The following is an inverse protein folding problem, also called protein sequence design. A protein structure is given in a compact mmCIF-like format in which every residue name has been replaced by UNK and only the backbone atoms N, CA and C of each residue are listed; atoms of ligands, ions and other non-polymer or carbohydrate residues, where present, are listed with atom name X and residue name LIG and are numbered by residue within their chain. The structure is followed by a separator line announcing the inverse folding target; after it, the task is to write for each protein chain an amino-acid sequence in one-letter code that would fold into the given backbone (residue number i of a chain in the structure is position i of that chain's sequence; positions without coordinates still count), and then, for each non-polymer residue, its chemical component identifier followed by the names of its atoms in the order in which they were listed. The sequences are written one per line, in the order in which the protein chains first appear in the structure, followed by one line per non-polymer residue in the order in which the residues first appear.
data_IF_037237788502
#
_entry.id   IF_037237788502
#
_cell.length_a   1.000
_cell.length_b   1.000
_cell.length_c   1.000
_cell.angle_alpha   90.00
_cell.angle_beta   90.00
_cell.angle_gamma   90.00
#
_symmetry.space_group_name_H-M   'P 1'
#
loop_
_entity.id
_entity.type
_entity.pdbx_description
1 polymer ?
#
# COMPACT_ATOMS: atom_id res chain seq x y z
N UNK A 1 -10.32 40.52 0.54
CA UNK A 1 -11.24 39.66 0.48
C UNK A 1 -11.67 38.60 1.37
N UNK A 2 -13.23 38.96 1.28
CA UNK A 2 -13.45 38.29 2.65
C UNK A 2 -14.06 36.63 2.21
N UNK A 3 -14.27 35.88 3.43
CA UNK A 3 -13.69 34.31 3.32
C UNK A 3 -15.34 33.73 2.55
N UNK A 4 -16.09 34.73 2.69
CA UNK A 4 -17.42 34.12 1.66
C UNK A 4 -16.81 34.08 0.03
N UNK A 5 -15.90 35.57 -0.61
CA UNK A 5 -15.60 35.66 -1.68
C UNK A 5 -14.89 34.55 -2.26
N UNK A 6 -13.82 34.16 -1.29
CA UNK A 6 -12.50 32.82 -1.41
C UNK A 6 -13.56 31.38 -1.69
N UNK A 7 -14.20 31.31 -0.38
CA UNK A 7 -15.25 29.60 -0.69
C UNK A 7 -16.04 29.77 -1.91
N UNK A 8 -16.75 30.73 -2.77
CA UNK A 8 -17.23 30.49 -4.11
C UNK A 8 -16.11 30.75 -5.04
N UNK A 9 -14.95 31.80 -5.18
CA UNK A 9 -13.83 31.40 -6.01
C UNK A 9 -13.05 30.00 -6.20
N UNK A 10 -13.19 28.90 -5.08
CA UNK A 10 -12.55 28.06 -4.74
C UNK A 10 -14.06 26.37 -4.93
N UNK A 11 -14.98 27.12 -5.21
CA UNK A 11 -15.86 26.03 -4.97
C UNK A 11 -16.24 25.08 -4.17
N UNK A 12 -15.82 25.29 -2.86
CA UNK A 12 -15.94 24.83 -1.12
C UNK A 12 -17.52 25.79 -0.68
N UNK A 13 -17.97 25.04 0.16
CA UNK A 13 -19.35 25.51 0.59
C UNK A 13 -19.09 24.81 2.07
N UNK A 14 -19.38 26.01 3.16
CA UNK A 14 -19.43 25.99 4.76
C UNK A 14 -20.15 25.04 5.09
N UNK A 15 -19.96 23.89 5.78
CA UNK A 15 -20.22 22.58 6.10
C UNK A 15 -21.04 23.00 7.98
N UNK A 16 -22.58 23.31 7.84
CA UNK A 16 -22.83 23.32 9.15
C UNK A 16 -23.01 22.34 10.23
N UNK A 17 -22.66 22.45 11.41
CA UNK A 17 -22.79 21.19 12.40
C UNK A 17 -23.96 21.31 12.51
N UNK A 18 -24.43 19.85 13.31
CA UNK A 18 -25.96 19.37 13.07
C UNK A 18 -26.33 20.21 14.24
N UNK A 19 -25.54 20.64 15.94
CA UNK A 19 -25.92 20.96 16.46
C UNK A 19 -25.53 22.60 16.36
N UNK A 20 -26.00 23.20 15.51
CA UNK A 20 -25.91 24.91 15.20
C UNK A 20 -25.94 25.53 16.30
N UNK A 21 -25.32 26.55 16.26
CA UNK A 21 -25.01 27.48 17.55
C UNK A 21 -24.39 27.33 18.83
N UNK A 22 -23.49 25.92 19.02
CA UNK A 22 -22.89 25.09 19.62
C UNK A 22 -21.30 25.66 19.24
N UNK A 23 -20.84 27.00 20.27
CA UNK A 23 -19.76 27.13 20.53
C UNK A 23 -18.66 26.58 20.07
N UNK A 24 -17.50 26.67 18.61
CA UNK A 24 -16.73 26.21 18.88
C UNK A 24 -15.41 26.09 19.73
N UNK A 25 -15.58 27.92 20.22
CA UNK A 25 -14.59 28.23 20.98
C UNK A 25 -15.56 28.91 22.74
N UNK A 26 -14.98 28.33 23.65
CA UNK A 26 -15.02 29.00 24.81
C UNK A 26 -14.19 29.13 25.64
N UNK A 27 -13.71 30.50 25.92
CA UNK A 27 -12.93 31.24 26.51
C UNK A 27 -13.17 30.73 28.18
N UNK A 28 -11.79 30.65 28.49
CA UNK A 28 -11.65 30.26 30.00
C UNK A 28 -11.61 31.91 30.89
N UNK A 29 -11.39 32.95 30.64
CA UNK A 29 -11.65 34.10 31.12
C UNK A 29 -13.27 34.71 31.25
N UNK A 30 -13.58 34.51 32.12
CA UNK A 30 -15.34 35.35 32.39
C UNK A 30 -15.83 36.33 31.62
N UNK A 31 -14.99 37.49 31.38
CA UNK A 31 -15.47 38.19 30.44
C UNK A 31 -15.79 38.26 28.81
N UNK A 32 -14.86 36.96 28.36
CA UNK A 32 -14.71 36.67 27.10
C UNK A 32 -16.18 36.25 26.32
N UNK A 33 -16.74 36.38 25.52
CA UNK A 33 -17.85 35.46 24.90
C UNK A 33 -17.45 34.21 23.98
N UNK A 34 -18.21 33.16 24.13
CA UNK A 34 -18.24 32.13 23.18
C UNK A 34 -18.61 32.31 21.85
N UNK A 35 -17.58 31.69 20.83
CA UNK A 35 -17.71 31.83 19.65
C UNK A 35 -17.77 30.92 18.46
N UNK A 36 -17.99 31.38 17.44
CA UNK A 36 -18.19 29.87 16.15
C UNK A 36 -17.33 29.87 15.31
N UNK A 37 -15.40 30.18 15.66
CA UNK A 37 -14.53 30.58 14.49
C UNK A 37 -14.56 29.08 13.76
N UNK A 38 -14.08 28.20 14.52
CA UNK A 38 -13.73 26.70 14.16
C UNK A 38 -14.85 26.49 12.69
N UNK A 39 -14.21 26.56 11.43
CA UNK A 39 -15.28 26.34 10.31
C UNK A 39 -14.91 25.08 9.51
N UNK A 40 -15.71 24.45 9.36
CA UNK A 40 -15.81 22.98 8.14
C UNK A 40 -16.11 23.45 7.02
N UNK A 41 -15.28 23.00 6.00
CA UNK A 41 -15.39 23.56 4.43
C UNK A 41 -15.42 22.34 3.73
N UNK A 42 -16.32 21.91 3.15
CA UNK A 42 -16.06 21.08 1.73
C UNK A 42 -16.13 21.32 0.01
N UNK A 43 -15.85 20.66 -0.67
CA UNK A 43 -16.35 20.78 -2.47
C UNK A 43 -17.70 21.26 -2.42
N UNK A 44 -17.97 21.53 -3.21
CA UNK A 44 -19.82 21.72 -4.04
C UNK A 44 -19.77 20.12 -4.44
N UNK A 45 -18.87 19.88 -5.09
CA UNK A 45 -19.24 18.53 -5.87
C UNK A 45 -19.03 17.47 -5.10
N UNK A 46 -18.37 17.02 -3.79
CA UNK A 46 -18.53 16.13 -2.94
C UNK A 46 -20.00 15.96 -2.13
N UNK A 47 -20.51 17.45 -1.82
CA UNK A 47 -21.76 17.52 -1.39
C UNK A 47 -22.88 16.94 -1.96
N UNK A 48 -22.56 17.34 -3.38
CA UNK A 48 -23.70 17.60 -4.49
C UNK A 48 -23.63 15.55 -4.86
N UNK A 49 -22.36 14.80 -4.34
CA UNK A 49 -22.15 13.26 -4.79
C UNK A 49 -23.25 12.75 -4.14
N UNK A 50 -24.27 11.93 -5.28
CA UNK A 50 -25.10 11.04 -4.89
C UNK A 50 -24.58 10.06 -4.16
N UNK A 51 -25.12 9.76 -3.09
CA UNK A 51 -24.89 8.31 -1.97
C UNK A 51 -23.85 9.44 -0.60
N UNK A 52 -23.13 10.88 -0.59
CA UNK A 52 -22.26 11.35 0.17
C UNK A 52 -23.45 11.89 0.59
N UNK A 53 -23.30 10.68 2.29
CA UNK A 53 -23.76 11.65 3.28
C UNK A 53 -22.61 12.27 4.06
N UNK A 54 -22.92 13.34 4.74
CA UNK A 54 -21.98 13.30 6.16
C UNK A 54 -22.56 13.83 7.46
N UNK A 55 -22.20 13.89 8.91
CA UNK A 55 -22.56 14.04 9.67
C UNK A 55 -21.35 15.01 10.49
N UNK A 56 -21.58 16.44 10.94
CA UNK A 56 -20.78 17.25 11.37
C UNK A 56 -21.31 17.28 12.57
N UNK A 57 -20.50 17.38 13.84
CA UNK A 57 -21.63 17.93 15.30
C UNK A 57 -20.29 18.33 15.90
N UNK A 58 -20.36 19.57 16.89
CA UNK A 58 -19.69 19.81 18.06
C UNK A 58 -19.50 18.45 18.47
N UNK A 59 -18.37 18.30 19.68
CA UNK A 59 -18.42 17.28 20.44
C UNK A 59 -18.40 17.99 21.85
N UNK A 60 -19.07 17.51 22.45
CA UNK A 60 -19.83 17.61 23.86
C UNK A 60 -18.66 17.03 24.87
N UNK A 61 -17.56 16.31 24.46
CA UNK A 61 -17.03 15.87 25.72
C UNK A 61 -15.84 16.83 26.00
N UNK A 62 -15.23 16.85 27.43
CA UNK A 62 -14.69 17.48 28.29
C UNK A 62 -13.50 18.21 27.16
N UNK A 63 -12.86 19.36 27.53
CA UNK A 63 -11.98 20.20 26.06
C UNK A 63 -10.67 19.78 26.28
N UNK A 64 -10.37 18.70 27.25
CA UNK A 64 -9.16 18.45 26.88
C UNK A 64 -7.99 19.42 27.94
N UNK A 65 -8.68 20.43 28.23
CA UNK A 65 -7.95 21.65 28.76
C UNK A 65 -7.86 22.80 27.85
N UNK A 66 -8.53 22.52 26.65
CA UNK A 66 -8.46 23.52 25.17
C UNK A 66 -9.75 24.29 25.33
N UNK A 67 -9.37 25.68 25.18
CA UNK A 67 -10.33 26.80 24.73
C UNK A 67 -11.63 26.25 23.67
N UNK A 68 -10.61 25.39 23.06
CA UNK A 68 -11.70 24.65 21.72
C UNK A 68 -12.48 23.99 21.86
N UNK A 69 -13.45 23.16 21.44
CA UNK A 69 -14.15 22.37 20.98
C UNK A 69 -14.29 21.39 20.49
N UNK A 70 -13.41 20.08 20.48
CA UNK A 70 -13.23 19.09 19.05
C UNK A 70 -14.51 19.16 18.48
N UNK A 71 -14.59 19.25 16.61
CA UNK A 71 -15.04 19.11 15.82
C UNK A 71 -14.83 17.32 15.00
N UNK A 72 -16.14 16.86 15.23
CA UNK A 72 -16.49 15.86 14.84
C UNK A 72 -17.16 15.29 13.51
N UNK A 73 -16.62 14.64 12.51
CA UNK A 73 -17.40 14.46 11.59
C UNK A 73 -17.29 12.96 11.15
N UNK A 74 -18.46 12.67 10.59
CA UNK A 74 -19.10 10.99 10.09
C UNK A 74 -19.18 11.12 8.80
N UNK A 75 -18.08 10.24 8.04
CA UNK A 75 -18.50 10.13 6.67
C UNK A 75 -18.43 8.80 6.05
N UNK A 76 -19.76 8.05 5.85
CA UNK A 76 -20.05 6.64 5.17
C UNK A 76 -19.29 6.78 4.04
N UNK A 77 -18.24 5.07 4.22
CA UNK A 77 -17.43 4.93 2.86
C UNK A 77 -18.53 3.90 2.98
N UNK A 78 -18.77 4.10 1.34
CA UNK A 78 -19.45 2.90 1.07
C UNK A 78 -18.93 1.97 0.69
N UNK A 79 -19.51 0.69 1.50
CA UNK A 79 -18.80 -0.92 1.28
C UNK A 79 -18.09 -1.53 1.10
N UNK A 80 -17.32 -1.26 0.01
CA UNK A 80 -16.56 -1.97 -0.91
C UNK A 80 -15.43 -1.80 0.26
N UNK A 81 -14.87 -3.12 0.87
CA UNK A 81 -13.84 -3.50 1.60
C UNK A 81 -12.47 -2.37 0.90
N UNK A 82 -11.87 -1.54 1.38
CA UNK A 82 -10.83 -1.00 1.09
C UNK A 82 -10.04 -2.13 0.31
N UNK A 83 -9.53 -1.48 -1.34
CA UNK A 83 -9.11 -3.10 -2.17
C UNK A 83 -7.21 -3.06 -1.13
N UNK A 84 -7.09 -3.85 -0.19
CA UNK A 84 -6.26 -4.19 -0.42
C UNK A 84 -5.42 -4.34 -1.66
N UNK A 85 -3.92 -3.61 -2.05
CA UNK A 85 -3.27 -3.78 -3.55
C UNK A 85 -3.18 -5.34 -2.54
N UNK A 86 -3.47 -6.43 -2.37
CA UNK A 86 -2.77 -7.70 -2.98
C UNK A 86 -2.34 -8.06 -4.04
N UNK A 87 -0.80 -8.20 -3.44
CA UNK A 87 -0.04 -8.53 -4.62
C UNK A 87 -0.25 -10.18 -5.06
N UNK A 88 -0.64 -10.64 -6.82
CA UNK A 88 -0.45 -11.76 -6.80
C UNK A 88 0.73 -11.93 -7.21
N UNK A 89 1.18 -12.83 -6.29
CA UNK A 89 2.84 -13.49 -6.91
C UNK A 89 2.69 -14.74 -6.77
N UNK A 90 3.72 -15.34 -8.15
CA UNK A 90 4.47 -16.91 -7.53
C UNK A 90 5.73 -16.71 -6.83
N UNK A 91 5.87 -17.49 -5.78
CA UNK A 91 6.86 -17.42 -5.08
C UNK A 91 8.00 -18.08 -5.88
N UNK A 92 9.01 -17.63 -5.68
CA UNK A 92 10.85 -17.75 -6.32
C UNK A 92 10.94 -19.37 -6.24
N UNK A 93 11.20 -19.97 -6.34
CA UNK A 93 11.70 -21.36 -6.49
C UNK A 93 10.50 -22.01 -5.69
N UNK A 94 9.55 -22.44 -5.92
CA UNK A 94 8.74 -22.89 -5.46
C UNK A 94 8.34 -24.15 -6.71
N UNK A 95 7.60 -25.00 -6.29
CA UNK A 95 6.98 -26.34 -6.74
C UNK A 95 5.99 -25.31 -7.70
N UNK A 96 5.13 -24.67 -7.34
CA UNK A 96 3.95 -23.80 -8.09
C UNK A 96 4.96 -22.80 -9.27
N UNK A 97 5.56 -22.45 -9.25
CA UNK A 97 6.57 -21.73 -10.22
C UNK A 97 7.32 -22.85 -11.33
N UNK A 98 7.90 -23.60 -10.70
CA UNK A 98 8.18 -25.09 -11.61
C UNK A 98 6.91 -25.57 -12.59
N UNK A 99 5.79 -25.98 -12.09
CA UNK A 99 4.29 -26.16 -12.63
C UNK A 99 3.99 -25.04 -14.09
N UNK A 100 4.16 -23.70 -13.37
CA UNK A 100 3.74 -22.26 -13.85
C UNK A 100 4.43 -21.98 -15.58
N UNK A 101 5.68 -22.40 -15.32
CA UNK A 101 6.70 -22.60 -16.04
C UNK A 101 6.77 -23.98 -17.06
N UNK A 102 6.22 -24.89 -16.46
CA UNK A 102 6.00 -25.75 -17.40
C UNK A 102 4.70 -25.87 -18.31
N UNK A 103 3.63 -25.55 -17.23
CA UNK A 103 2.64 -25.26 -18.38
C UNK A 103 2.84 -23.96 -19.24
N UNK A 104 3.37 -23.06 -18.87
CA UNK A 104 3.47 -22.41 -20.31
C UNK A 104 4.22 -22.56 -21.45
N UNK A 105 5.49 -23.16 -20.84
CA UNK A 105 6.38 -23.82 -22.37
C UNK A 105 5.76 -25.27 -22.65
N UNK A 106 4.57 -26.26 -22.53
CA UNK A 106 3.92 -26.81 -22.73
C UNK A 106 2.82 -26.49 -23.81
N UNK A 107 1.69 -25.40 -23.12
CA UNK A 107 1.29 -24.65 -24.33
C UNK A 107 1.59 -24.07 -25.66
N UNK A 108 2.71 -23.08 -25.26
CA UNK A 108 3.88 -22.55 -26.30
C UNK A 108 4.28 -23.57 -27.23
N UNK A 109 4.85 -24.47 -26.83
CA UNK A 109 5.05 -25.36 -27.31
C UNK A 109 4.29 -26.24 -28.80
N UNK A 110 2.94 -26.39 -28.01
CA UNK A 110 1.58 -26.44 -29.12
C UNK A 110 1.50 -26.02 -29.72
N UNK A 111 1.65 -24.71 -29.66
CA UNK A 111 1.01 -23.58 -30.23
C UNK A 111 1.97 -23.74 -31.96
N UNK A 112 3.57 -23.68 -31.40
CA UNK A 112 4.65 -23.36 -32.57
C UNK A 112 4.42 -24.17 -33.54
N UNK A 113 3.53 -25.73 -32.93
CA UNK A 113 3.21 -26.94 -33.90
C UNK A 113 2.25 -26.45 -35.21
N UNK A 114 1.66 -25.51 -34.84
CA UNK A 114 0.42 -24.93 -35.88
C UNK A 114 0.55 -23.80 -36.30
N UNK A 115 1.93 -22.95 -36.48
CA UNK A 115 1.71 -21.47 -37.09
C UNK A 115 1.98 -21.56 -38.05
N UNK A 116 0.59 -20.76 -39.13
CA UNK A 116 0.19 -20.35 -40.28
C UNK A 116 0.96 -18.78 -40.45
N UNK A 117 1.64 -18.57 -41.57
CA UNK A 117 2.27 -17.41 -41.96
C UNK A 117 0.95 -15.85 -42.45
N UNK A 118 -0.02 -16.10 -41.88
CA UNK A 118 -1.23 -15.62 -41.95
C UNK A 118 -1.29 -14.31 -41.14
N UNK A 119 -1.51 -12.76 -41.47
CA UNK A 119 -1.76 -12.03 -40.69
C UNK A 119 -3.16 -12.77 -39.61
N UNK A 120 -4.23 -12.85 -39.62
CA UNK A 120 -4.87 -13.39 -39.05
C UNK A 120 -4.75 -14.68 -38.54
N UNK A 121 -3.78 -14.94 -38.43
CA UNK A 121 -3.51 -16.42 -37.79
C UNK A 121 -2.79 -15.75 -36.45
N UNK A 122 -2.14 -14.81 -36.84
CA UNK A 122 -0.85 -14.15 -36.11
C UNK A 122 -1.66 -13.46 -34.78
N UNK A 123 -2.73 -12.90 -34.87
CA UNK A 123 -3.68 -11.98 -34.10
C UNK A 123 -3.92 -13.34 -33.09
N UNK A 124 -4.47 -14.08 -33.42
CA UNK A 124 -5.28 -15.26 -33.10
C UNK A 124 -4.33 -16.07 -32.20
N UNK A 125 -2.86 -16.00 -32.76
CA UNK A 125 -2.32 -17.24 -31.71
C UNK A 125 -1.40 -15.94 -31.04
N UNK A 126 -1.58 -14.61 -30.66
CA UNK A 126 -0.97 -13.58 -29.52
C UNK A 126 -2.27 -13.91 -28.94
N UNK A 127 -3.79 -13.80 -28.89
CA UNK A 127 -4.77 -13.94 -28.39
C UNK A 127 -4.78 -15.36 -27.53
N UNK A 128 -4.26 -16.39 -27.71
CA UNK A 128 -4.09 -17.80 -27.34
C UNK A 128 -2.87 -17.60 -26.02
N UNK A 129 -1.73 -16.94 -26.73
CA UNK A 129 -0.42 -16.90 -25.94
C UNK A 129 -0.52 -15.96 -24.63
N UNK A 130 -1.44 -14.88 -24.79
CA UNK A 130 -2.24 -14.18 -23.65
C UNK A 130 -2.47 -15.17 -22.63
N UNK A 131 -3.96 -15.68 -23.28
CA UNK A 131 -4.49 -16.27 -22.71
C UNK A 131 -3.97 -17.62 -21.58
N UNK A 132 -2.70 -18.32 -22.36
CA UNK A 132 -2.03 -18.84 -21.78
C UNK A 132 -1.45 -18.57 -20.39
N UNK A 133 -0.84 -17.66 -20.66
CA UNK A 133 -0.27 -16.39 -19.39
C UNK A 133 -1.12 -16.37 -18.82
N UNK A 134 -2.30 -16.17 -19.12
CA UNK A 134 -3.12 -15.59 -17.81
C UNK A 134 -3.74 -16.55 -16.89
N UNK A 135 -4.34 -17.74 -18.04
CA UNK A 135 -5.03 -19.18 -17.33
C UNK A 135 -3.85 -19.77 -16.11
N UNK A 136 -2.11 -19.81 -16.62
CA UNK A 136 -1.65 -20.38 -15.88
C UNK A 136 -0.93 -19.04 -14.41
N UNK A 137 -1.20 -18.18 -14.58
CA UNK A 137 -0.63 -17.18 -13.69
C UNK A 137 -2.06 -16.97 -12.73
N UNK A 138 -3.57 -17.71 -13.11
CA UNK A 138 -4.39 -17.45 -12.11
C UNK A 138 -4.26 -18.62 -11.43
N UNK A 139 -4.11 -19.64 -12.02
CA UNK A 139 -3.71 -21.10 -11.59
C UNK A 139 -2.73 -21.24 -10.27
N UNK A 140 -1.63 -20.04 -10.38
CA UNK A 140 -0.75 -20.45 -9.60
C UNK A 140 0.20 -18.98 -8.58
N UNK A 141 -0.52 -18.16 -8.94
CA UNK A 141 -0.41 -17.12 -8.05
C UNK A 141 -0.92 -17.13 -7.32
N UNK A 142 -0.17 -16.58 -6.02
CA UNK A 142 -1.03 -16.25 -4.81
C UNK A 142 -1.57 -15.30 -4.43
N UNK A 143 -2.44 -14.75 -3.97
CA UNK A 143 -2.81 -13.37 -3.02
C UNK A 143 -1.95 -12.84 -1.66
N UNK A 144 -0.75 -12.32 -2.18
CA UNK A 144 -0.05 -11.77 -0.78
C UNK A 144 -0.43 -10.50 -0.05
N UNK A 145 -0.52 -10.54 0.89
CA UNK A 145 -0.97 -9.62 1.69
C UNK A 145 0.45 -8.89 2.05
N UNK A 146 0.74 -7.63 2.31
CA UNK A 146 2.08 -6.89 2.24
C UNK A 146 2.02 -6.96 4.03
N UNK A 147 3.16 -7.60 4.52
CA UNK A 147 3.52 -7.95 5.79
C UNK A 147 3.47 -6.53 6.48
N UNK A 148 3.17 -5.91 7.44
CA UNK A 148 3.18 -4.73 8.38
C UNK A 148 4.74 -5.07 8.77
N UNK A 149 5.15 -6.20 9.16
CA UNK A 149 6.82 -6.56 9.29
C UNK A 149 7.28 -6.74 8.28
N UNK A 150 7.52 -6.37 6.89
CA UNK A 150 8.52 -6.26 6.06
C UNK A 150 9.52 -6.39 6.55
N UNK A 151 10.71 -6.43 5.87
CA UNK A 151 12.09 -7.08 6.39
C UNK A 151 12.79 -5.69 6.40
N UNK A 152 12.62 -4.70 7.14
CA UNK A 152 13.55 -3.35 7.41
C UNK A 152 15.10 -3.67 7.78
N UNK A 153 15.28 -4.59 7.78
CA UNK A 153 16.43 -5.42 8.08
C UNK A 153 16.91 -6.00 6.36
N UNK A 154 16.51 -6.03 5.77
CA UNK A 154 17.34 -6.59 4.23
C UNK A 154 18.10 -5.28 3.96
N UNK A 155 19.12 -5.49 3.39
CA UNK A 155 19.88 -5.14 2.80
C UNK A 155 21.26 -5.17 1.57
N UNK A 156 21.88 -4.20 0.79
CA UNK A 156 22.35 -4.72 -0.19
C UNK A 156 23.11 -5.84 -0.53
N UNK A 157 23.73 -6.50 0.44
CA UNK A 157 24.01 -8.23 0.80
C UNK A 157 22.94 -8.99 0.70
N UNK A 158 22.20 -8.60 1.43
CA UNK A 158 20.98 -9.84 0.93
C UNK A 158 20.47 -9.59 -0.05
N UNK A 159 20.76 -8.80 -1.36
CA UNK A 159 20.45 -8.80 -2.66
C UNK A 159 21.10 -9.28 -3.27
N UNK A 160 22.44 -8.87 -2.82
CA UNK A 160 23.95 -9.92 -3.94
C UNK A 160 23.32 -11.12 -3.51
N UNK A 161 23.44 -11.85 -2.38
CA UNK A 161 23.78 -13.38 -1.79
C UNK A 161 21.96 -14.15 -2.46
N UNK A 162 21.39 -13.24 -3.14
CA UNK A 162 19.81 -13.30 -3.41
C UNK A 162 20.04 -13.62 -4.94
N UNK A 163 20.88 -12.68 -5.62
CA UNK A 163 21.15 -13.44 -6.89
C UNK A 163 21.92 -14.20 -7.40
N UNK A 164 22.68 -14.24 -6.72
CA UNK A 164 24.20 -15.09 -6.97
C UNK A 164 23.72 -16.61 -6.46
N UNK A 165 22.33 -16.85 -5.54
CA UNK A 165 22.32 -17.79 -5.23
C UNK A 165 21.16 -18.37 -6.81
N UNK A 166 20.14 -17.11 -6.77
CA UNK A 166 20.26 -17.49 -8.32
C UNK A 166 20.50 -18.16 -9.73
N UNK A 167 21.53 -17.50 -9.73
CA UNK A 167 22.38 -17.79 -11.03
C UNK A 167 23.64 -19.15 -10.68
N UNK A 168 23.43 -19.97 -9.45
CA UNK A 168 24.02 -20.33 -8.94
C UNK A 168 23.59 -22.14 -8.52
N UNK A 169 22.05 -22.09 -9.67
CA UNK A 169 20.53 -23.45 -9.13
C UNK A 169 20.21 -23.13 -7.99
N UNK A 170 20.16 -22.17 -7.59
CA UNK A 170 18.88 -21.53 -6.59
C UNK A 170 18.97 -21.94 -5.55
N UNK A 171 17.46 -22.17 -4.53
CA UNK A 171 18.09 -22.80 -3.13
C UNK A 171 17.95 -24.17 -2.81
N UNK A 172 18.49 -25.15 -4.48
CA UNK A 172 18.41 -26.33 -4.40
C UNK A 172 19.81 -26.58 -3.98
N UNK A 173 20.82 -25.64 -4.74
CA UNK A 173 22.49 -25.83 -4.36
C UNK A 173 21.88 -24.85 -2.74
N UNK A 174 22.91 -26.37 -1.93
CA UNK A 174 22.92 -26.72 -0.59
C UNK A 174 24.21 -25.16 0.39
N UNK A 175 25.29 -24.80 -0.81
CA UNK A 175 26.50 -24.13 -0.83
C UNK A 175 25.45 -23.11 -0.66
N UNK A 176 24.95 -22.55 -1.71
CA UNK A 176 24.55 -20.71 -1.84
C UNK A 176 23.46 -20.68 -1.30
N UNK A 177 22.50 -21.69 -1.02
CA UNK A 177 21.13 -21.73 0.86
C UNK A 177 22.23 -21.30 2.05
N UNK A 178 23.26 -21.94 2.06
CA UNK A 178 23.64 -22.12 3.26
C UNK A 178 24.17 -20.57 3.86
N UNK A 179 25.04 -20.11 2.19
CA UNK A 179 25.31 -18.77 2.00
C UNK A 179 24.44 -17.49 2.35
N UNK A 180 23.30 -17.80 1.78
CA UNK A 180 22.00 -17.18 1.86
C UNK A 180 21.74 -17.08 3.26
N UNK A 181 21.21 -18.01 3.87
CA UNK A 181 21.32 -17.88 5.41
C UNK A 181 22.08 -17.24 5.85
N UNK A 182 23.57 -17.34 6.24
CA UNK A 182 24.32 -16.91 6.88
C UNK A 182 24.18 -15.30 7.24
N UNK A 183 24.44 -14.81 5.24
CA UNK A 183 23.97 -13.45 4.96
C UNK A 183 22.88 -12.83 5.47
N UNK A 184 21.89 -13.49 5.82
CA UNK A 184 20.10 -12.84 6.14
C UNK A 184 20.47 -13.04 7.78
N UNK A 185 21.31 -13.73 8.46
CA UNK A 185 21.60 -14.06 10.09
C UNK A 185 22.56 -13.26 10.73
N UNK A 186 23.45 -12.48 9.54
CA UNK A 186 24.26 -10.96 9.96
C UNK A 186 23.21 -9.95 9.41
N UNK A 187 23.12 -10.00 8.00
CA UNK A 187 22.15 -8.59 8.43
C UNK A 187 21.15 -8.19 9.03
N UNK A 188 20.45 -9.25 9.63
CA UNK A 188 19.03 -9.30 10.71
C UNK A 188 20.02 -9.06 12.37
N UNK A 189 21.02 -9.46 12.53
CA UNK A 189 22.13 -9.34 13.84
C UNK A 189 22.18 -7.85 13.47
N UNK A 190 22.84 -7.44 12.65
CA UNK A 190 23.70 -6.05 12.48
C UNK A 190 22.44 -5.00 12.65
N UNK A 191 20.91 -4.79 11.70
CA UNK A 191 19.67 -4.27 12.17
C UNK A 191 19.38 -3.73 13.44
N UNK A 192 19.17 -5.65 14.35
CA UNK A 192 18.54 -5.43 15.68
C UNK A 192 19.73 -4.89 16.51
N UNK A 193 21.19 -4.96 16.74
CA UNK A 193 22.09 -4.24 17.28
C UNK A 193 22.39 -2.74 17.07
N UNK A 194 22.26 -2.52 16.01
CA UNK A 194 22.03 -0.74 15.71
C UNK A 194 20.87 -0.22 16.50
N UNK A 195 19.71 -1.11 16.41
CA UNK A 195 18.71 -0.43 17.36
C UNK A 195 19.14 -0.92 18.32
N UNK A 196 19.23 -1.92 18.99
CA UNK A 196 19.32 -1.52 20.52
C UNK A 196 20.52 -0.79 20.96
N UNK A 197 21.71 -0.54 19.90
CA UNK A 197 22.83 0.76 20.29
C UNK A 197 22.28 1.96 20.62
N UNK A 198 21.65 2.21 19.35
CA UNK A 198 20.68 3.33 18.88
C UNK A 198 19.74 3.56 20.65
N UNK A 199 19.11 2.58 20.85
CA UNK A 199 17.81 3.26 21.82
C UNK A 199 18.76 3.14 23.01
N UNK A 200 19.98 2.28 23.55
CA UNK A 200 20.48 2.50 24.53
C UNK A 200 21.36 4.11 24.39
N UNK A 201 21.42 4.34 23.96
CA UNK A 201 22.84 5.53 23.33
C UNK A 201 21.58 6.81 23.81
N UNK A 202 20.51 6.92 23.10
CA UNK A 202 19.69 8.25 22.28
C UNK A 202 18.81 8.33 23.81
N UNK A 203 17.99 7.34 24.51
CA UNK A 203 17.07 7.14 25.04
C UNK A 203 17.42 6.17 26.69
N UNK A 204 17.75 6.80 27.17
CA UNK A 204 18.06 6.65 28.82
C UNK A 204 17.15 5.35 29.18
N UNK A 205 17.87 4.10 29.61
CA UNK A 205 17.46 2.77 30.27
C UNK A 205 16.70 1.80 29.10
N UNK A 206 17.49 0.47 28.83
CA UNK A 206 16.61 -0.17 27.96
C UNK A 206 15.40 -0.66 28.37
N UNK A 207 15.20 -0.65 29.63
CA UNK A 207 13.45 -1.18 30.38
C UNK A 207 12.29 -0.34 30.03
N UNK A 208 12.60 0.69 29.45
CA UNK A 208 11.84 2.11 29.11
C UNK A 208 10.73 1.89 27.54
N UNK A 209 11.67 0.41 27.28
CA UNK A 209 11.28 -0.13 25.71
C UNK A 209 9.45 -0.46 26.13
N UNK A 210 9.63 -1.70 27.07
CA UNK A 210 9.35 -2.69 27.34
C UNK A 210 7.81 -2.10 27.90
N UNK A 211 6.18 -2.50 27.52
CA UNK A 211 4.95 -2.01 27.33
C UNK A 211 4.87 -2.02 29.48
N UNK A 212 5.38 -3.15 30.10
CA UNK A 212 5.12 -3.40 31.44
C UNK A 212 5.54 -2.84 31.93
N UNK A 213 6.13 -1.49 32.21
CA UNK A 213 5.95 -0.42 33.26
C UNK A 213 5.06 0.68 32.59
N UNK A 214 4.97 0.52 31.41
CA UNK A 214 4.18 1.69 31.20
C UNK A 214 2.58 1.66 31.13
N UNK A 215 1.41 2.96 31.57
CA UNK A 215 0.32 2.55 31.66
C UNK A 215 -0.11 2.12 30.33
N UNK A 216 -0.64 1.02 30.59
CA UNK A 216 -1.24 0.20 29.14
C UNK A 216 -2.15 1.44 28.35
N UNK A 217 -1.45 1.69 27.47
CA UNK A 217 -2.28 2.76 26.39
C UNK A 217 -3.09 2.01 25.75
N UNK A 218 -4.46 2.20 25.81
CA UNK A 218 -6.03 2.00 26.10
C UNK A 218 -5.47 0.85 24.59
N UNK A 219 -5.69 -0.11 23.92
CA UNK A 219 -5.23 -0.35 22.55
C UNK A 219 -6.27 0.74 21.43
N UNK A 220 -5.04 0.71 20.49
CA UNK A 220 -5.62 1.63 19.48
C UNK A 220 -6.87 1.07 18.39
N UNK A 221 -7.22 -0.24 19.28
CA UNK A 221 -8.67 -0.90 18.80
C UNK A 221 -10.17 -0.49 19.18
N UNK A 222 -9.55 -0.05 20.74
CA UNK A 222 -10.89 0.39 21.39
C UNK A 222 -10.71 1.79 21.70
N UNK A 223 -9.98 2.32 20.35
CA UNK A 223 -10.23 3.92 20.69
C UNK A 223 -10.35 4.64 18.69
N UNK A 224 -10.65 3.87 17.81
CA UNK A 224 -10.60 4.09 16.61
C UNK A 224 -11.55 3.55 16.04
N UNK A 225 -12.38 4.19 14.99
CA UNK A 225 -12.94 3.67 13.83
C UNK A 225 -12.06 3.98 12.78
N UNK A 226 -11.90 2.83 12.10
CA UNK A 226 -10.62 2.06 11.04
C UNK A 226 -9.99 3.42 10.20
N UNK A 227 -8.86 3.21 10.09
CA UNK A 227 -8.69 4.16 9.06
C UNK A 227 -8.63 4.77 7.85
N UNK A 228 -8.59 6.06 7.43
CA UNK A 228 -9.09 6.31 6.07
C UNK A 228 -7.17 6.67 6.08
N UNK A 229 -6.86 6.44 4.84
CA UNK A 229 -5.75 7.13 3.82
C UNK A 229 -6.58 7.43 2.70
N UNK A 230 -5.95 8.97 2.41
CA UNK A 230 -6.29 9.44 1.09
C UNK A 230 -5.95 8.36 -0.45
N UNK A 231 -6.77 9.08 -1.17
CA UNK A 231 -6.45 8.69 -2.43
C UNK A 231 -6.23 9.34 -3.56
N UNK A 232 -5.32 8.95 -4.80
CA UNK A 232 -4.96 10.05 -5.15
C UNK A 232 -5.69 10.84 -6.70
N UNK A 233 -5.27 11.87 -6.90
CA UNK A 233 -6.00 12.65 -8.25
C UNK A 233 -6.06 11.81 -9.72
N UNK A 234 -7.54 11.43 -10.04
CA UNK A 234 -7.02 10.89 -11.35
C UNK A 234 -7.56 11.46 -12.21
N UNK A 235 -6.04 11.72 -12.85
CA UNK A 235 -5.84 12.02 -14.03
C UNK A 235 -6.45 11.56 -15.59
N UNK A 236 -7.10 11.49 -15.97
CA UNK A 236 -7.17 11.75 -17.79
C UNK A 236 -7.07 9.93 -17.80
N UNK A 237 -7.66 9.23 -18.29
CA UNK A 237 -7.32 8.17 -19.67
C UNK A 237 -7.32 8.85 -21.14
N UNK A 238 -5.63 8.71 -20.87
CA UNK A 238 -5.92 8.70 -22.74
C UNK A 238 -4.82 7.70 -23.21
N UNK A 239 -5.11 7.33 -24.19
CA UNK A 239 -4.58 6.06 -24.99
C UNK A 239 -2.85 6.41 -25.40
N UNK A 240 -2.23 5.46 -24.54
CA UNK A 240 -0.89 5.31 -24.61
C UNK A 240 -0.30 4.03 -23.58
N UNK A 241 -1.22 3.08 -22.97
CA UNK A 241 -1.33 2.17 -21.82
C UNK A 241 -0.54 0.67 -21.63
N UNK A 242 -0.61 0.36 -23.42
CA UNK A 242 -0.09 -0.44 -24.02
C UNK A 242 1.77 -1.21 -23.85
N UNK A 243 2.26 -0.06 -23.53
CA UNK A 243 4.03 0.11 -23.70
C UNK A 243 4.53 -0.44 -22.35
N UNK A 244 3.61 -0.32 -21.34
CA UNK A 244 4.81 -0.48 -19.74
C UNK A 244 4.43 -1.61 -19.34
N UNK A 245 4.10 -2.46 -19.44
CA UNK A 245 3.61 -4.10 -19.37
C UNK A 245 4.82 -5.26 -19.47
N UNK A 246 5.78 -4.73 -20.51
CA UNK A 246 7.40 -5.01 -20.84
C UNK A 246 8.34 -5.07 -20.44
N UNK A 247 8.60 -4.01 -19.59
CA UNK A 247 9.38 -3.58 -19.33
C UNK A 247 10.03 -3.34 -17.79
N UNK A 248 9.28 -4.11 -16.83
CA UNK A 248 9.20 -3.84 -15.61
C UNK A 248 10.03 -5.74 -14.98
N UNK A 249 10.03 -6.28 -15.95
CA UNK A 249 10.27 -7.91 -15.26
C UNK A 249 11.81 -7.86 -15.94
N UNK A 250 12.97 -7.80 -14.97
CA UNK A 250 14.07 -7.69 -14.75
C UNK A 250 14.64 -9.12 -15.41
N UNK A 251 14.41 -9.99 -16.74
CA UNK A 251 15.26 -11.04 -17.13
C UNK A 251 16.31 -10.56 -17.41
N UNK A 252 17.63 -11.13 -17.41
CA UNK A 252 18.50 -11.33 -18.12
C UNK A 252 18.57 -12.50 -18.97
N UNK A 253 18.01 -11.94 -20.79
CA UNK A 253 18.32 -12.57 -21.65
C UNK A 253 19.31 -12.69 -22.28
N UNK A 254 20.12 -13.97 -21.85
CA UNK A 254 21.71 -14.31 -22.15
C UNK A 254 20.88 -15.33 -23.37
N UNK A 255 21.01 -14.43 -24.56
CA UNK A 255 20.69 -15.69 -25.89
C UNK A 255 22.71 -14.77 -26.04
N UNK A 256 22.82 -16.10 -26.32
CA UNK A 256 24.29 -16.50 -27.02
C UNK A 256 24.01 -16.89 -28.46
N UNK A 257 23.74 -16.68 -29.35
CA UNK A 257 24.00 -16.95 -30.76
C UNK A 257 25.20 -17.88 -31.04
N UNK A 258 25.42 -18.87 -30.69
CA UNK A 258 26.38 -19.87 -31.69
C UNK A 258 26.27 -19.72 -33.24
N UNK A 259 26.87 -18.69 -33.99
CA UNK A 259 27.45 -18.42 -35.20
C UNK A 259 28.71 -19.86 -35.54
N UNK A 260 27.99 -20.18 -36.48
CA UNK A 260 28.89 -21.26 -37.33
C UNK A 260 29.31 -20.03 -38.79
#
# INVERSE_FOLDING_TARGET
MRLQELFTDLEIQYVYPVNRGTPTRIPDDAESQASVIDLVVASVALIRQDGFHYKIKVDNRERWGSDHRPLQIEIPISGSKPEMRCKWKIEAWSEEEDDYVTQICGELGRMLENVSESAEDLETIMERVSTAFERAWEAYSEERKPSRHGKKWWNEDCKQAYQEMGENGGPRNKEMRNKMRRTLRVARRHYFDKQIHNMASDRKRPWDLMPWTRERKQSLLDLLPLPVRTLPECHGVTLSHLSHILLHNNFPLLLQFDGG
#
